data_IF_422434699471
#
_entry.id   IF_422434699471
#
_cell.length_a   1.000
_cell.length_b   1.000
_cell.length_c   1.000
_cell.angle_alpha   90.00
_cell.angle_beta   90.00
_cell.angle_gamma   90.00
#
_symmetry.space_group_name_H-M   'P 1'
#
loop_
_entity.id
_entity.type
_entity.pdbx_description
1 polymer ?
#
# COMPACT_ATOMS: atom_id res chain seq x y z
N UNK A 1 -21.42 -68.37 -13.19
CA UNK A 1 -21.59 -67.11 -13.79
C UNK A 1 -22.86 -66.65 -13.41
N UNK A 2 -22.67 -65.14 -13.03
CA UNK A 2 -21.72 -63.90 -13.31
C UNK A 2 -22.44 -62.76 -12.92
N UNK A 3 -22.54 -62.48 -12.21
CA UNK A 3 -23.05 -60.74 -11.79
C UNK A 3 -24.07 -59.97 -12.79
N UNK A 4 -25.16 -59.32 -12.39
CA UNK A 4 -25.41 -58.32 -12.38
C UNK A 4 -25.88 -57.50 -11.33
N UNK A 5 -25.11 -56.29 -10.75
CA UNK A 5 -25.30 -56.05 -9.54
C UNK A 5 -25.32 -54.29 -9.81
N UNK A 6 -26.19 -53.40 -9.41
CA UNK A 6 -26.57 -52.17 -9.26
C UNK A 6 -25.24 -51.43 -8.02
N UNK A 7 -24.46 -50.32 -8.94
CA UNK A 7 -24.15 -49.55 -7.19
C UNK A 7 -23.92 -48.26 -7.97
N UNK A 8 -24.50 -47.20 -6.95
CA UNK A 8 -24.81 -45.70 -7.59
C UNK A 8 -23.36 -45.38 -7.13
N UNK A 9 -22.92 -43.62 -7.68
CA UNK A 9 -22.18 -42.59 -7.23
C UNK A 9 -20.91 -42.87 -7.38
N UNK A 10 -20.38 -41.65 -7.29
CA UNK A 10 -19.36 -41.31 -8.05
C UNK A 10 -18.96 -39.67 -9.15
N UNK A 11 -19.75 -38.79 -8.61
CA UNK A 11 -19.32 -37.60 -8.84
C UNK A 11 -18.14 -37.01 -7.92
N UNK A 12 -16.89 -36.76 -9.11
CA UNK A 12 -15.80 -36.03 -8.41
C UNK A 12 -16.44 -34.63 -7.99
N UNK A 13 -16.55 -34.51 -6.68
CA UNK A 13 -16.43 -33.45 -5.86
C UNK A 13 -14.76 -33.29 -6.02
N UNK A 14 -13.98 -32.75 -6.93
CA UNK A 14 -13.18 -31.90 -6.31
C UNK A 14 -13.04 -30.35 -6.72
N UNK A 15 -12.64 -29.73 -5.21
CA UNK A 15 -12.37 -28.51 -5.87
C UNK A 15 -11.77 -27.88 -6.41
N UNK A 16 -12.84 -27.37 -7.62
CA UNK A 16 -12.23 -26.16 -8.91
C UNK A 16 -11.18 -25.18 -7.88
N UNK A 17 -10.56 -25.02 -7.54
CA UNK A 17 -9.39 -24.23 -6.92
C UNK A 17 -9.58 -23.00 -7.70
N UNK A 18 -10.34 -21.88 -6.89
CA UNK A 18 -10.49 -20.85 -7.92
C UNK A 18 -9.70 -20.08 -8.32
N UNK A 19 -9.45 -20.00 -9.76
CA UNK A 19 -7.83 -19.65 -10.24
C UNK A 19 -7.86 -18.46 -10.00
N UNK A 20 -7.16 -17.94 -9.20
CA UNK A 20 -7.08 -16.71 -8.63
C UNK A 20 -5.98 -15.81 -9.65
N UNK A 21 -6.78 -14.94 -10.10
CA UNK A 21 -6.58 -14.20 -11.78
C UNK A 21 -5.31 -13.25 -11.53
N UNK A 22 -4.30 -13.69 -12.02
CA UNK A 22 -2.84 -12.60 -11.81
C UNK A 22 -3.84 -11.51 -11.93
N UNK A 23 -3.50 -10.34 -10.90
CA UNK A 23 -4.48 -9.33 -10.81
C UNK A 23 -3.32 -8.00 -11.84
N UNK A 24 -4.03 -7.56 -12.19
CA UNK A 24 -3.91 -6.32 -13.63
C UNK A 24 -2.80 -5.57 -12.56
N UNK A 25 -1.38 -4.79 -13.57
CA UNK A 25 -0.81 -3.99 -12.62
C UNK A 25 -1.59 -2.65 -12.42
N UNK A 26 -1.04 -1.59 -11.58
CA UNK A 26 -1.53 0.24 -12.10
C UNK A 26 -1.19 0.46 -13.21
N UNK A 27 0.24 0.86 -13.53
CA UNK A 27 0.62 1.03 -14.71
C UNK A 27 0.09 -0.12 -15.76
N UNK A 28 -0.33 0.45 -17.10
CA UNK A 28 -1.02 -0.56 -18.25
C UNK A 28 0.53 -0.61 -19.16
N UNK A 29 1.51 0.15 -19.16
CA UNK A 29 2.74 -0.61 -20.02
C UNK A 29 3.36 -1.98 -19.61
N UNK A 30 3.42 -2.71 -20.83
CA UNK A 30 3.96 -4.17 -20.29
C UNK A 30 5.48 -4.07 -20.12
N UNK A 31 5.49 -4.78 -18.91
CA UNK A 31 6.41 -4.88 -18.71
C UNK A 31 7.59 -3.68 -17.55
N UNK A 32 6.92 -3.59 -16.60
CA UNK A 32 7.82 -2.24 -16.13
C UNK A 32 8.89 -2.89 -15.51
N UNK A 33 10.58 -1.88 -15.32
CA UNK A 33 11.49 -2.21 -14.57
C UNK A 33 11.33 -1.65 -12.97
N UNK A 34 11.22 -2.83 -12.58
CA UNK A 34 11.08 -2.76 -9.94
C UNK A 34 11.59 -3.83 -9.71
N UNK A 35 11.70 -3.49 -8.39
CA UNK A 35 11.91 -4.81 -7.87
C UNK A 35 10.72 -5.16 -6.71
N UNK A 36 10.50 -6.11 -5.53
CA UNK A 36 9.77 -6.17 -4.92
C UNK A 36 9.54 -5.88 -3.50
N UNK A 37 8.42 -4.99 -2.66
CA UNK A 37 8.69 -4.35 -1.87
C UNK A 37 7.69 -4.52 -0.84
N UNK A 38 7.81 -4.63 0.54
CA UNK A 38 6.79 -5.11 1.64
C UNK A 38 6.19 -4.20 2.60
N UNK A 39 5.02 -3.94 2.86
CA UNK A 39 4.64 -3.53 4.31
C UNK A 39 3.52 -4.84 4.70
N UNK A 40 3.67 -4.22 6.06
CA UNK A 40 2.95 -4.93 7.27
C UNK A 40 1.60 -3.91 7.41
N UNK A 41 0.33 -4.34 7.21
CA UNK A 41 -1.08 -3.73 7.79
C UNK A 41 -1.71 -4.22 8.96
N UNK A 42 -1.76 -4.27 10.08
CA UNK A 42 -2.52 -4.65 10.82
C UNK A 42 -2.04 -5.95 11.23
N UNK A 43 -0.95 -6.19 11.52
CA UNK A 43 -0.08 -7.34 11.86
C UNK A 43 0.11 -8.50 10.25
N UNK A 44 -0.51 -8.14 8.83
CA UNK A 44 -0.56 -8.56 7.73
C UNK A 44 0.22 -7.95 6.71
N UNK A 45 1.24 -9.16 6.31
CA UNK A 45 2.37 -8.73 5.49
C UNK A 45 1.61 -8.59 3.81
N UNK A 46 1.79 -7.70 3.32
CA UNK A 46 1.46 -7.19 1.85
C UNK A 46 2.69 -6.70 0.94
N UNK A 47 2.72 -7.17 -0.30
CA UNK A 47 3.64 -6.99 -1.00
C UNK A 47 3.22 -6.42 -2.42
N UNK A 48 4.35 -5.54 -3.13
CA UNK A 48 3.90 -4.61 -4.21
C UNK A 48 5.05 -4.82 -5.18
N UNK A 49 5.20 -4.59 -6.41
CA UNK A 49 5.99 -4.07 -7.13
C UNK A 49 6.21 -2.78 -7.25
N UNK A 50 7.64 -2.13 -7.26
CA UNK A 50 8.03 -0.78 -7.54
C UNK A 50 8.98 -0.28 -8.14
N UNK A 51 8.96 0.74 -8.46
CA UNK A 51 9.98 1.53 -9.69
C UNK A 51 9.96 2.41 -9.04
N UNK A 52 11.89 1.98 -8.61
CA UNK A 52 12.86 3.14 -8.18
C UNK A 52 13.37 4.24 -9.08
N UNK A 53 13.22 4.20 -10.20
CA UNK A 53 13.54 5.24 -11.24
C UNK A 53 12.41 6.19 -11.66
N UNK A 54 10.99 6.21 -11.39
CA UNK A 54 9.93 7.13 -11.17
C UNK A 54 8.97 6.89 -10.37
N UNK A 55 10.00 6.54 -9.14
CA UNK A 55 9.09 6.53 -7.67
C UNK A 55 7.70 6.18 -7.91
N UNK A 56 7.03 4.77 -8.09
CA UNK A 56 6.05 4.45 -8.44
C UNK A 56 5.56 3.36 -7.89
N UNK A 57 4.38 3.01 -7.39
CA UNK A 57 3.81 1.46 -7.51
C UNK A 57 3.25 0.77 -8.63
N UNK A 58 3.69 -0.25 -8.76
CA UNK A 58 3.48 -1.09 -10.19
C UNK A 58 2.35 -1.97 -9.99
N UNK A 59 1.75 -2.71 -8.62
CA UNK A 59 1.08 -3.25 -8.51
C UNK A 59 -0.21 -3.28 -7.54
N UNK A 60 -1.23 -3.77 -7.25
CA UNK A 60 -2.02 -4.28 -6.25
C UNK A 60 -1.19 -4.61 -5.01
N UNK A 61 -1.77 -4.35 -3.82
CA UNK A 61 -1.69 -4.99 -2.37
C UNK A 61 -1.10 -6.61 -2.36
N UNK A 62 -0.29 -7.42 -2.50
CA UNK A 62 -0.86 -8.84 -2.51
C UNK A 62 -0.32 -9.03 -1.04
N UNK A 63 -0.87 -10.18 -0.14
CA UNK A 63 -0.59 -10.59 0.61
C UNK A 63 -0.39 -12.37 0.55
N UNK A 64 0.09 -12.59 -0.71
CA UNK A 64 0.30 -13.79 -1.11
C UNK A 64 2.07 -13.75 -1.75
N UNK A 65 3.09 -14.15 -1.05
CA UNK A 65 3.94 -15.31 -1.77
C UNK A 65 4.18 -15.80 -3.15
N UNK A 66 3.76 -16.27 -3.38
CA UNK A 66 3.40 -17.29 -5.03
C UNK A 66 3.05 -16.18 -5.85
N UNK A 67 1.97 -15.75 -5.53
CA UNK A 67 0.96 -14.80 -6.07
C UNK A 67 1.90 -13.11 -6.63
N UNK A 68 2.63 -12.95 -6.02
CA UNK A 68 3.51 -11.75 -6.12
C UNK A 68 4.63 -12.43 -6.72
N UNK A 69 5.26 -13.30 -6.62
CA UNK A 69 6.36 -13.97 -7.76
C UNK A 69 5.55 -14.41 -9.26
N UNK A 70 4.47 -14.77 -9.21
CA UNK A 70 3.79 -15.06 -10.50
C UNK A 70 3.33 -13.41 -11.26
N UNK A 71 2.98 -13.00 -10.01
CA UNK A 71 2.40 -11.07 -10.87
C UNK A 71 4.00 -11.03 -11.26
N UNK A 72 5.18 -11.30 -10.52
CA UNK A 72 6.41 -10.24 -11.33
C UNK A 72 6.98 -10.88 -12.62
N UNK A 73 7.28 -11.85 -12.53
CA UNK A 73 7.10 -12.92 -13.47
C UNK A 73 6.54 -12.46 -14.76
N UNK A 74 5.00 -12.03 -14.72
CA UNK A 74 4.07 -11.98 -16.03
C UNK A 74 4.05 -10.26 -16.42
N UNK A 75 4.44 -9.65 -15.24
CA UNK A 75 4.11 -7.99 -15.30
C UNK A 75 5.35 -6.89 -15.89
N UNK A 76 6.35 -7.51 -15.00
CA UNK A 76 7.67 -6.73 -14.23
C UNK A 76 9.22 -7.26 -15.02
N UNK A 77 9.71 -6.30 -15.21
CA UNK A 77 11.61 -7.23 -15.60
C UNK A 77 12.14 -6.15 -14.35
N UNK A 78 13.57 -6.40 -14.99
CA UNK A 78 15.04 -6.08 -14.41
C UNK A 78 15.61 -5.21 -14.94
N UNK A 79 16.46 -4.79 -14.38
CA UNK A 79 17.35 -3.45 -15.45
C UNK A 79 18.15 -4.72 -16.66
N UNK A 80 18.13 -5.72 -16.64
CA UNK A 80 19.34 -6.85 -17.14
C UNK A 80 18.35 -7.37 -18.01
N UNK A 81 17.08 -7.72 -17.55
CA UNK A 81 16.06 -8.27 -18.63
C UNK A 81 14.69 -9.01 -18.03
N UNK A 82 13.86 -9.91 -18.63
CA UNK A 82 13.27 -10.75 -17.91
C UNK A 82 13.99 -11.75 -17.19
N UNK A 83 13.60 -12.30 -15.91
CA UNK A 83 13.75 -13.14 -15.16
C UNK A 83 12.78 -14.19 -14.58
N UNK A 84 12.73 -15.44 -14.47
CA UNK A 84 11.85 -16.21 -14.58
C UNK A 84 11.10 -16.41 -12.31
N UNK A 85 10.03 -17.16 -12.37
CA UNK A 85 9.44 -17.02 -10.91
C UNK A 85 10.22 -17.46 -9.93
N UNK A 86 11.39 -18.28 -9.63
CA UNK A 86 12.38 -18.77 -8.96
C UNK A 86 13.30 -17.30 -8.22
N UNK A 87 13.49 -16.43 -9.16
CA UNK A 87 14.55 -15.30 -9.19
C UNK A 87 13.25 -14.32 -8.56
N UNK A 88 12.01 -13.98 -9.19
CA UNK A 88 11.00 -13.46 -8.56
C UNK A 88 10.79 -13.41 -7.23
N UNK A 89 10.53 -14.91 -6.82
CA UNK A 89 9.98 -15.60 -5.14
C UNK A 89 11.31 -14.95 -4.43
N UNK A 90 12.92 -15.14 -4.55
CA UNK A 90 14.23 -14.67 -3.78
C UNK A 90 13.80 -13.46 -3.66
N UNK A 91 13.49 -12.44 -4.35
CA UNK A 91 13.20 -11.07 -4.42
C UNK A 91 11.55 -10.64 -3.17
N UNK A 92 10.82 -11.57 -3.45
CA UNK A 92 9.53 -11.43 -2.62
C UNK A 92 10.01 -11.91 -1.53
N UNK A 93 10.62 -13.27 -1.03
CA UNK A 93 11.62 -13.65 0.76
C UNK A 93 12.57 -12.74 1.25
N UNK A 94 13.21 -11.76 0.09
CA UNK A 94 14.06 -10.54 0.62
C UNK A 94 13.74 -9.21 1.06
N UNK A 95 12.28 -8.86 0.82
CA UNK A 95 11.16 -8.36 0.73
C UNK A 95 10.48 -8.22 1.97
N UNK A 96 10.75 -9.43 2.88
CA UNK A 96 10.46 -9.71 4.52
C UNK A 96 11.88 -9.13 5.81
N UNK A 97 12.87 -9.09 4.98
CA UNK A 97 13.55 -8.68 5.66
C UNK A 97 13.79 -7.37 6.15
N UNK A 98 14.35 -6.79 4.57
CA UNK A 98 14.41 -5.50 4.23
C UNK A 98 13.44 -4.54 2.97
N UNK A 99 13.69 -3.38 3.25
CA UNK A 99 12.93 -2.68 2.60
C UNK A 99 14.21 -1.43 1.37
N UNK A 100 14.44 -1.06 0.21
CA UNK A 100 15.01 -0.07 -0.20
C UNK A 100 14.09 1.34 -0.24
N UNK A 101 13.42 1.66 0.55
CA UNK A 101 12.58 2.52 0.53
C UNK A 101 12.20 3.14 1.45
N UNK A 102 12.62 2.43 2.93
CA UNK A 102 12.78 2.77 3.97
C UNK A 102 13.36 1.89 5.20
N UNK A 103 13.84 2.35 6.19
CA UNK A 103 13.92 1.45 7.38
C UNK A 103 12.86 0.24 8.29
N UNK A 104 13.03 -0.76 8.39
CA UNK A 104 12.23 -1.70 8.92
C UNK A 104 11.16 -1.38 9.48
N UNK A 105 11.40 -0.30 10.54
CA UNK A 105 10.32 -0.13 11.82
C UNK A 105 9.33 0.89 10.95
N UNK A 106 9.69 1.72 9.61
CA UNK A 106 8.71 2.37 9.15
C UNK A 106 7.69 1.86 8.01
N UNK A 107 8.00 0.30 8.08
CA UNK A 107 7.42 -0.26 6.76
C UNK A 107 5.64 -1.05 7.82
N UNK A 108 5.69 -0.78 8.52
CA UNK A 108 4.77 -1.26 9.33
C UNK A 108 3.71 -0.15 9.90
N UNK A 109 2.09 -0.60 9.82
CA UNK A 109 1.19 0.64 9.61
C UNK A 109 -0.04 0.03 10.49
N UNK A 110 -0.67 0.76 11.25
CA UNK A 110 -1.99 0.03 12.22
C UNK A 110 -2.86 0.74 11.95
N UNK A 111 -4.36 0.17 10.89
CA UNK A 111 -5.47 1.07 11.11
C UNK A 111 -6.12 2.16 12.62
N UNK A 112 -5.58 1.72 13.62
CA UNK A 112 -5.61 2.94 14.74
C UNK A 112 -4.81 3.68 14.75
N UNK A 113 -3.44 3.71 13.97
CA UNK A 113 -2.60 5.08 13.39
C UNK A 113 -3.55 5.91 12.82
N UNK A 114 -4.24 5.33 11.36
CA UNK A 114 -4.67 6.42 10.20
C UNK A 114 -6.17 7.08 10.94
N UNK A 115 -6.83 6.10 11.78
CA UNK A 115 -7.94 6.25 12.46
C UNK A 115 -7.49 8.10 13.16
N UNK A 116 -7.05 7.55 14.06
CA UNK A 116 -6.39 8.49 15.28
C UNK A 116 -5.19 9.61 14.17
N UNK A 117 -5.03 9.44 13.17
CA UNK A 117 -4.37 10.75 12.57
C UNK A 117 -5.78 11.60 11.88
N UNK A 118 -6.59 10.74 11.61
CA UNK A 118 -7.73 11.76 10.70
C UNK A 118 -8.21 12.33 11.62
N UNK A 119 -8.69 11.61 12.74
CA UNK A 119 -9.35 12.54 14.02
C UNK A 119 -8.68 13.45 14.32
N UNK A 120 -7.59 13.46 14.80
CA UNK A 120 -6.51 14.21 15.39
C UNK A 120 -6.85 15.83 14.54
N UNK A 121 -6.35 15.38 12.92
CA UNK A 121 -6.34 16.78 11.94
C UNK A 121 -8.20 16.85 11.58
N UNK A 122 -8.97 16.61 12.06
CA UNK A 122 -10.45 16.79 12.22
C UNK A 122 -10.64 17.81 13.27
N UNK A 123 -10.16 17.57 14.36
CA UNK A 123 -10.56 18.00 15.46
C UNK A 123 -9.20 19.40 15.67
N UNK A 124 -8.03 19.52 15.19
CA UNK A 124 -7.35 20.81 15.04
C UNK A 124 -7.81 21.75 13.87
N UNK A 125 -8.14 20.99 12.76
CA UNK A 125 -9.47 21.85 11.57
C UNK A 125 -10.61 22.45 12.43
N UNK A 126 -11.25 21.65 13.37
CA UNK A 126 -12.08 22.90 14.26
C UNK A 126 -11.65 23.26 15.81
N UNK A 127 -11.04 22.88 16.03
CA UNK A 127 -10.47 24.00 17.84
C UNK A 127 -9.32 24.89 17.65
N UNK A 128 -8.28 24.33 16.33
CA UNK A 128 -6.90 24.73 16.43
C UNK A 128 -5.89 25.07 17.71
N UNK A 129 -6.36 23.69 18.59
CA UNK A 129 -5.35 22.92 19.32
C UNK A 129 -4.79 22.29 18.83
N UNK A 130 -3.26 22.51 19.02
CA UNK A 130 -2.14 21.33 18.63
C UNK A 130 -2.30 20.03 19.68
N UNK A 131 -1.39 18.66 18.68
CA UNK A 131 -1.90 17.44 19.17
C UNK A 131 -0.52 16.69 19.65
N UNK A 132 0.52 17.06 20.65
CA UNK A 132 1.88 16.97 20.46
C UNK A 132 2.37 15.32 20.44
N UNK A 133 1.59 14.62 20.50
CA UNK A 133 2.01 13.08 20.24
C UNK A 133 1.38 12.63 18.20
N UNK A 134 0.98 13.86 17.68
CA UNK A 134 0.33 13.31 16.84
C UNK A 134 2.01 12.89 15.56
N UNK A 135 1.31 11.91 14.76
CA UNK A 135 2.69 11.34 14.05
C UNK A 135 1.61 10.93 13.13
N UNK A 136 2.36 11.65 11.86
CA UNK A 136 1.64 10.86 10.30
C UNK A 136 3.40 10.79 9.70
N UNK A 137 3.51 9.17 9.39
CA UNK A 137 4.81 8.61 9.10
C UNK A 137 4.74 9.16 7.72
N UNK A 138 6.13 9.59 7.18
CA UNK A 138 6.66 9.82 5.92
C UNK A 138 6.21 8.81 5.03
N UNK A 139 7.00 7.59 5.31
CA UNK A 139 6.73 6.90 4.46
C UNK A 139 4.95 6.07 3.96
N UNK A 140 4.05 6.02 4.92
CA UNK A 140 2.75 6.39 4.73
C UNK A 140 2.58 6.79 3.62
N UNK A 141 2.74 8.64 3.55
CA UNK A 141 2.26 9.32 2.74
C UNK A 141 2.80 9.55 1.50
N UNK A 142 4.31 9.01 1.35
CA UNK A 142 4.81 8.32 0.40
C UNK A 142 4.06 7.26 -0.07
N UNK A 143 4.13 6.44 -0.27
CA UNK A 143 3.08 5.37 -0.50
C UNK A 143 1.71 5.24 -1.01
N UNK A 144 1.29 6.10 -0.61
CA UNK A 144 -0.42 6.73 -0.91
C UNK A 144 0.04 7.20 -2.07
N UNK A 145 1.02 8.62 -2.23
CA UNK A 145 1.26 9.54 -3.26
C UNK A 145 1.91 8.70 -4.85
N UNK A 146 2.51 7.84 -4.51
CA UNK A 146 3.29 6.82 -5.29
C UNK A 146 2.43 5.57 -5.85
N UNK A 147 1.08 5.01 -5.00
CA UNK A 147 0.32 4.29 -5.41
C UNK A 147 -0.71 5.19 -6.20
N UNK A 148 -1.22 6.62 -6.03
CA UNK A 148 -1.61 7.21 -7.00
C UNK A 148 -0.71 8.20 -8.31
N UNK A 149 0.33 7.10 -8.44
CA UNK A 149 1.11 7.94 -9.84
C UNK A 149 1.71 9.23 -9.37
N UNK A 150 1.51 9.70 -8.74
CA UNK A 150 1.88 11.23 -8.03
C UNK A 150 0.54 11.94 -8.75
N UNK A 151 -0.34 11.68 -8.73
CA UNK A 151 -1.95 12.47 -9.62
C UNK A 151 -1.88 13.36 -8.21
N UNK A 152 -2.16 12.92 -7.21
CA UNK A 152 -2.37 13.73 -5.64
C UNK A 152 -0.75 13.74 -5.18
N UNK A 153 -0.52 14.87 -4.08
CA UNK A 153 0.55 14.50 -3.24
C UNK A 153 0.26 15.58 -2.17
N UNK A 154 0.70 15.41 -0.52
CA UNK A 154 1.10 15.61 0.07
C UNK A 154 2.09 16.93 0.12
N UNK A 155 1.69 18.37 0.40
CA UNK A 155 2.26 19.80 -0.09
C UNK A 155 2.84 20.06 1.33
N UNK A 156 1.62 19.66 2.82
CA UNK A 156 2.22 20.15 3.93
C UNK A 156 3.57 19.63 4.07
N UNK A 157 4.72 20.75 4.58
CA UNK A 157 5.95 20.84 4.76
C UNK A 157 6.65 20.11 6.01
N UNK A 158 7.47 19.70 6.18
CA UNK A 158 7.88 19.41 7.49
C UNK A 158 7.78 20.43 8.44
N UNK A 159 7.73 21.38 8.81
CA UNK A 159 7.16 22.69 9.88
C UNK A 159 5.55 22.82 9.71
N UNK A 160 5.00 22.43 8.97
CA UNK A 160 3.47 22.02 8.65
C UNK A 160 3.15 20.96 9.90
N UNK A 161 3.50 19.86 9.83
CA UNK A 161 3.38 19.34 10.74
C UNK A 161 4.33 19.04 11.77
N UNK A 162 5.09 19.98 11.81
CA UNK A 162 5.74 20.27 13.71
C UNK A 162 4.76 21.49 14.09
N UNK A 163 4.12 21.92 13.28
CA UNK A 163 3.04 22.91 13.99
C UNK A 163 1.67 22.37 14.13
N UNK A 164 1.27 22.05 13.74
CA UNK A 164 0.18 20.51 14.18
C UNK A 164 0.57 20.01 15.24
N UNK A 165 1.98 19.09 16.00
CA UNK A 165 2.44 18.75 17.16
C UNK A 165 2.23 19.89 18.02
N UNK A 166 2.36 21.13 17.68
CA UNK A 166 2.60 22.33 18.55
C UNK A 166 4.49 22.25 19.02
N UNK A 167 5.49 21.76 18.06
CA UNK A 167 6.50 22.13 18.48
C UNK A 167 7.05 23.43 18.00
N UNK A 168 6.55 23.48 16.72
CA UNK A 168 6.75 24.71 16.03
C UNK A 168 5.62 26.01 16.03
N UNK A 169 5.55 26.82 15.54
CA UNK A 169 4.66 28.34 15.29
C UNK A 169 4.06 27.89 13.76
N UNK A 170 3.03 27.77 13.81
CA UNK A 170 2.44 27.95 11.88
C UNK A 170 3.54 29.15 11.14
N UNK A 171 3.60 28.62 9.99
CA UNK A 171 4.42 29.76 9.11
C UNK A 171 3.49 31.08 9.17
N UNK A 172 3.96 32.46 8.55
CA UNK A 172 3.24 33.53 8.63
C UNK A 172 2.34 33.53 7.65
N UNK A 173 0.97 34.05 7.97
CA UNK A 173 -0.27 34.21 7.80
C UNK A 173 -1.19 33.01 7.57
N UNK A 174 -0.26 31.09 8.08
CA UNK A 174 -1.40 30.18 8.08
C UNK A 174 -1.59 29.96 9.58
N UNK A 175 -2.65 29.43 9.55
CA UNK A 175 -3.67 28.92 10.92
C UNK A 175 -3.17 27.68 11.23
N UNK A 176 -3.41 26.70 12.70
CA UNK A 176 -3.08 25.78 12.26
C UNK A 176 -4.35 24.72 12.00
N UNK A 177 -5.76 25.92 12.34
CA UNK A 177 -6.83 24.41 11.36
C UNK A 177 -6.71 24.41 9.92
N UNK A 178 -6.44 25.97 9.58
CA UNK A 178 -5.83 25.67 7.83
C UNK A 178 -4.84 24.70 7.32
N UNK A 179 -3.62 24.35 8.24
CA UNK A 179 -2.94 23.54 8.28
C UNK A 179 -3.31 21.98 8.01
N UNK A 180 -4.45 21.77 9.20
CA UNK A 180 -5.03 20.50 9.70
C UNK A 180 -6.08 20.17 8.45
N UNK A 181 -6.72 21.30 7.86
CA UNK A 181 -7.80 21.10 6.91
C UNK A 181 -7.07 20.66 5.51
N UNK A 182 -5.80 21.64 5.17
CA UNK A 182 -5.51 20.93 3.98
C UNK A 182 -4.47 19.35 3.89
N UNK A 183 -3.88 18.74 5.22
CA UNK A 183 -3.11 17.92 5.23
C UNK A 183 -4.33 16.57 5.32
N UNK A 184 -5.74 17.18 5.94
CA UNK A 184 -6.90 16.14 5.99
C UNK A 184 -7.51 16.04 4.23
N UNK A 185 -7.44 17.01 3.95
CA UNK A 185 -8.12 16.97 2.31
C UNK A 185 -6.88 16.25 1.55
N UNK A 186 -5.45 16.54 1.75
CA UNK A 186 -4.58 15.84 1.22
C UNK A 186 -4.51 14.41 1.33
N UNK A 187 -4.78 14.07 2.83
CA UNK A 187 -5.20 12.90 2.80
C UNK A 187 -6.19 11.71 2.18
N UNK A 188 -6.63 12.14 1.95
CA UNK A 188 -8.66 11.97 1.32
C UNK A 188 -8.62 12.20 0.23
N UNK A 189 -7.73 12.56 -0.72
CA UNK A 189 -7.28 13.00 -2.17
C UNK A 189 -6.26 12.14 -2.57
N UNK A 190 -4.91 11.34 -1.97
CA UNK A 190 -4.21 10.36 -2.02
C UNK A 190 -4.78 9.39 -1.99
N UNK A 191 -5.61 8.60 -1.12
CA UNK A 191 -6.26 7.39 -1.00
C UNK A 191 -7.39 7.79 -1.69
N UNK A 192 -7.74 8.33 -2.53
CA UNK A 192 -8.77 7.87 -3.16
C UNK A 192 -8.04 7.66 -5.10
N UNK A 193 -6.95 8.83 -5.09
CA UNK A 193 -6.00 8.43 -6.22
C UNK A 193 -5.38 7.30 -6.11
N UNK A 194 -4.87 6.46 -5.20
CA UNK A 194 -4.61 5.56 -5.36
C UNK A 194 -4.75 4.56 -6.22
N UNK A 195 -4.15 3.54 -6.52
CA UNK A 195 -4.17 2.36 -7.58
C UNK A 195 -5.03 1.08 -7.28
N UNK A 196 -5.64 0.14 -7.97
CA UNK A 196 -5.87 -1.14 -7.49
C UNK A 196 -6.77 -1.35 -5.59
N UNK A 197 -6.66 -1.87 -5.13
CA UNK A 197 -7.19 -2.30 -4.15
C UNK A 197 -6.27 -1.14 -2.66
N UNK A 198 -5.08 -0.73 -3.30
CA UNK A 198 -4.45 0.36 -2.09
C UNK A 198 -5.58 1.34 -1.73
N UNK A 199 -6.56 1.74 -2.31
CA UNK A 199 -7.38 3.09 -1.83
C UNK A 199 -8.07 1.81 -0.94
N UNK A 200 -8.79 0.77 -1.41
CA UNK A 200 -10.11 -0.20 -0.47
C UNK A 200 -9.44 -0.47 0.87
N UNK A 201 -7.85 -1.27 1.03
CA UNK A 201 -6.97 -1.16 2.39
C UNK A 201 -6.94 -0.37 2.97
N UNK A 202 -6.37 1.45 2.18
CA UNK A 202 -6.21 2.37 3.59
C UNK A 202 -7.28 3.35 3.81
N UNK A 203 -8.61 3.12 3.40
CA UNK A 203 -10.07 3.11 3.37
C UNK A 203 -10.73 2.68 4.05
N UNK A 204 -9.99 0.92 4.43
CA UNK A 204 -10.91 0.05 5.50
C UNK A 204 -10.23 0.93 6.61
N UNK A 205 -9.09 1.21 6.82
CA UNK A 205 -7.83 1.55 7.99
C UNK A 205 -8.73 2.59 8.62
N UNK A 206 -9.25 3.68 7.49
CA UNK A 206 -9.54 4.91 7.82
C UNK A 206 -11.16 5.19 8.74
N UNK A 207 -12.17 3.85 8.56
CA UNK A 207 -13.22 4.07 8.77
C UNK A 207 -13.35 3.56 10.71
#
# INVERSE_FOLDING_TARGET
>A
MGILGSSESGTPNGEEAAATSIPAPLLRDYRHIGGIESIEIDGTRHFFGYDFSEDVVLSPLINDIELMSVFAETHMEQRDGSHDREYWRDLVDESLESSALAEPESCSFESEQLRLIITSLKNIAETGVPVPDFNYPYHLRFLLSSAGQWKERFTATAEGIRSIKGTESAAEGATLEQIARDVLRETQNVMNAAGGNWAEVFNALAQ
#
